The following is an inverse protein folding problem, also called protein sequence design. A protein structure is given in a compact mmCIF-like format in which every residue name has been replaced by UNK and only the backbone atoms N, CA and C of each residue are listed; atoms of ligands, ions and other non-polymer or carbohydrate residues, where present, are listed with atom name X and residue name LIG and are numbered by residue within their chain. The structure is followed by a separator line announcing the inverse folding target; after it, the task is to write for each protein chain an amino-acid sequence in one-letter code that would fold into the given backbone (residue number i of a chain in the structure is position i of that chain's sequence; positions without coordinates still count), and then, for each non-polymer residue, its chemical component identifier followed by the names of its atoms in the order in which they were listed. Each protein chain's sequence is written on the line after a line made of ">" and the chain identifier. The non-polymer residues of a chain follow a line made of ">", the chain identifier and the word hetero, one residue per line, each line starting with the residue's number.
data_IF_836376967636
#
_entry.id   IF_836376967636
#
_cell.length_a   1.000
_cell.length_b   1.000
_cell.length_c   1.000
_cell.angle_alpha   90.00
_cell.angle_beta   90.00
_cell.angle_gamma   90.00
#
_symmetry.space_group_name_H-M   'P 1'
#
loop_
_entity.id
_entity.type
_entity.pdbx_description
1 polymer ?
#
# COMPACT_ATOMS: atom_id res chain seq x y z
N UNK A 1 16.98 37.93 9.32
CA UNK A 1 17.91 36.65 8.88
C UNK A 1 17.24 36.05 10.33
N UNK A 2 16.31 34.71 10.28
CA UNK A 2 16.17 34.02 11.85
C UNK A 2 17.29 33.35 12.25
N UNK A 3 17.91 33.43 13.57
CA UNK A 3 18.94 32.44 13.74
C UNK A 3 18.09 31.56 14.50
N UNK A 4 18.44 30.30 13.92
CA UNK A 4 17.46 29.19 14.09
C UNK A 4 18.28 28.69 15.24
N UNK A 5 17.89 28.58 16.82
CA UNK A 5 18.42 28.12 17.88
C UNK A 5 18.16 26.66 18.16
N UNK A 6 18.96 25.78 18.47
CA UNK A 6 18.85 24.27 18.54
C UNK A 6 19.14 24.04 19.60
N UNK A 7 18.45 23.48 20.66
CA UNK A 7 19.27 22.82 21.58
C UNK A 7 19.71 21.34 21.56
N UNK A 8 21.08 21.36 21.63
CA UNK A 8 21.69 20.12 21.73
C UNK A 8 21.86 19.61 22.68
N UNK A 9 21.45 17.86 22.37
CA UNK A 9 20.91 16.78 23.33
C UNK A 9 22.20 16.48 23.92
N UNK A 10 22.60 15.91 24.93
CA UNK A 10 23.72 14.97 25.46
C UNK A 10 23.72 13.88 24.88
N UNK A 11 24.79 13.42 25.18
CA UNK A 11 24.68 11.65 24.96
C UNK A 11 24.12 10.51 25.72
N UNK A 12 22.57 11.10 25.43
CA UNK A 12 21.85 9.95 26.43
C UNK A 12 20.97 9.44 26.17
N UNK A 13 20.95 7.97 25.65
CA UNK A 13 19.56 7.38 24.68
C UNK A 13 18.77 7.25 25.66
N UNK A 14 18.64 7.42 26.61
CA UNK A 14 17.04 7.50 27.42
C UNK A 14 16.18 9.07 27.09
N UNK A 15 17.22 10.11 27.23
CA UNK A 15 16.56 11.20 26.81
C UNK A 15 16.46 11.35 25.19
N UNK A 16 17.54 11.37 24.68
CA UNK A 16 17.18 10.69 23.06
C UNK A 16 15.88 10.25 22.62
N UNK A 17 15.45 8.68 23.45
CA UNK A 17 14.47 8.17 23.23
C UNK A 17 13.31 8.94 23.63
N UNK A 18 13.09 9.52 24.25
CA UNK A 18 12.29 10.28 25.19
C UNK A 18 11.62 11.47 24.03
N UNK A 19 12.71 12.11 23.61
CA UNK A 19 12.42 13.03 22.91
C UNK A 19 11.86 12.48 20.96
N UNK A 20 12.20 11.38 20.88
CA UNK A 20 11.48 10.71 19.95
C UNK A 20 10.55 10.33 19.79
N UNK A 21 10.17 9.48 21.04
CA UNK A 21 8.73 9.25 21.07
C UNK A 21 7.55 10.22 21.62
N UNK A 22 7.72 11.45 21.97
CA UNK A 22 7.32 12.59 22.23
C UNK A 22 6.57 13.04 21.16
N UNK A 23 7.65 13.41 19.80
CA UNK A 23 6.93 13.63 18.63
C UNK A 23 6.81 12.88 17.23
N UNK A 24 6.78 11.58 17.76
CA UNK A 24 6.37 10.43 17.05
C UNK A 24 5.08 9.80 17.17
N UNK A 25 4.63 9.84 18.64
CA UNK A 25 3.39 9.42 19.47
C UNK A 25 2.20 10.24 19.66
N UNK A 26 2.38 11.60 19.45
CA UNK A 26 1.91 12.61 19.34
C UNK A 26 0.58 12.27 18.50
N UNK A 27 -1.00 11.85 19.29
CA UNK A 27 -2.25 11.92 18.40
C UNK A 27 -1.62 12.56 16.88
N UNK A 28 -1.88 13.82 17.18
CA UNK A 28 -1.91 14.58 16.00
C UNK A 28 -0.80 14.64 14.76
N UNK A 29 0.49 14.20 15.56
CA UNK A 29 1.42 14.09 14.40
C UNK A 29 1.00 12.44 13.68
N UNK A 30 0.38 11.47 14.24
CA UNK A 30 0.50 10.49 13.68
C UNK A 30 1.29 9.64 12.87
N UNK A 31 2.05 9.06 14.28
CA UNK A 31 3.67 8.41 13.66
C UNK A 31 3.93 8.41 12.41
N UNK A 32 4.54 9.65 12.23
CA UNK A 32 5.18 10.21 10.83
C UNK A 32 6.24 9.30 10.69
N UNK A 33 6.94 8.84 9.84
CA UNK A 33 8.29 8.28 8.91
C UNK A 33 8.74 8.77 9.52
N UNK A 34 10.31 8.77 9.48
CA UNK A 34 11.37 8.56 9.64
C UNK A 34 11.83 9.94 9.43
N UNK A 35 12.04 10.86 8.11
CA UNK A 35 12.32 11.43 7.21
C UNK A 35 11.72 13.36 7.66
N UNK A 36 9.94 13.16 8.22
CA UNK A 36 9.10 13.46 9.26
C UNK A 36 10.02 13.79 10.20
N UNK A 37 9.84 13.02 11.26
CA UNK A 37 10.02 12.52 12.69
C UNK A 37 11.66 13.77 12.64
N UNK A 38 12.21 13.64 11.83
CA UNK A 38 13.67 14.40 11.82
C UNK A 38 13.03 16.05 11.69
N UNK A 39 12.55 15.96 10.75
CA UNK A 39 12.16 17.86 10.12
C UNK A 39 11.63 17.91 11.77
N UNK A 40 10.63 17.55 12.37
CA UNK A 40 9.81 18.26 13.51
C UNK A 40 10.82 18.06 14.90
N UNK A 41 11.77 17.39 14.98
CA UNK A 41 12.54 17.13 16.41
C UNK A 41 13.86 18.29 15.86
N UNK A 42 14.37 18.78 14.96
CA UNK A 42 14.90 19.66 13.87
C UNK A 42 14.63 20.94 14.20
N UNK A 43 13.61 21.05 14.65
CA UNK A 43 13.17 22.34 14.82
C UNK A 43 13.46 22.73 16.19
N UNK A 44 13.88 22.23 17.49
CA UNK A 44 13.95 22.82 18.76
C UNK A 44 15.15 21.65 19.31
N UNK A 45 15.41 20.63 18.57
CA UNK A 45 16.64 20.12 19.20
C UNK A 45 17.74 19.59 18.52
N UNK A 46 19.16 19.12 18.50
CA UNK A 46 20.20 18.79 17.38
C UNK A 46 20.84 17.41 18.14
N UNK A 47 21.32 16.82 17.53
CA UNK A 47 22.58 16.04 18.15
C UNK A 47 23.24 15.30 17.11
N UNK A 48 24.00 14.33 17.11
CA UNK A 48 24.83 13.55 16.18
C UNK A 48 24.07 12.62 16.17
N UNK A 49 24.07 11.66 14.69
CA UNK A 49 22.81 10.76 14.13
C UNK A 49 21.36 10.62 14.73
N UNK A 50 20.88 12.07 14.91
CA UNK A 50 19.18 12.07 15.41
C UNK A 50 19.27 11.12 13.73
N UNK A 51 19.07 11.62 12.65
CA UNK A 51 18.79 11.03 11.35
C UNK A 51 18.88 9.33 11.24
N UNK A 52 19.97 8.66 12.19
CA UNK A 52 20.13 7.21 12.35
C UNK A 52 18.99 6.89 13.78
N UNK A 53 19.31 7.36 14.39
CA UNK A 53 18.33 7.07 15.88
C UNK A 53 16.95 7.56 15.53
N UNK A 54 16.37 8.34 14.55
CA UNK A 54 15.06 8.61 14.52
C UNK A 54 14.56 7.32 13.32
N UNK A 55 15.17 6.97 12.54
CA UNK A 55 15.17 5.62 11.56
C UNK A 55 14.94 4.30 12.09
N UNK A 56 16.08 4.31 13.26
CA UNK A 56 15.99 3.58 14.45
C UNK A 56 15.01 3.00 15.32
N UNK A 57 14.22 4.20 15.71
CA UNK A 57 13.20 4.52 16.82
C UNK A 57 12.05 3.91 15.49
N UNK A 58 11.48 4.59 14.21
CA UNK A 58 10.69 3.97 13.72
C UNK A 58 10.26 2.88 13.11
N UNK A 59 11.24 2.39 13.10
CA UNK A 59 11.43 0.88 12.41
C UNK A 59 11.24 -0.07 13.40
N UNK A 60 11.38 0.55 15.07
CA UNK A 60 10.88 -0.29 16.19
C UNK A 60 9.52 -0.30 16.27
N UNK A 61 8.82 0.60 15.55
CA UNK A 61 7.57 1.11 15.91
C UNK A 61 6.44 0.09 15.84
N UNK A 62 5.52 -0.73 16.51
CA UNK A 62 4.92 -2.01 16.09
C UNK A 62 3.84 -1.32 15.73
N UNK A 63 2.93 0.24 15.81
CA UNK A 63 2.15 0.48 15.09
C UNK A 63 2.66 0.82 13.49
N UNK A 64 3.81 1.92 13.26
CA UNK A 64 4.02 1.81 12.03
C UNK A 64 4.69 0.52 11.19
N UNK A 65 4.89 -0.39 11.50
CA UNK A 65 5.12 -1.55 10.79
C UNK A 65 4.04 -2.37 10.78
N UNK A 66 2.92 -2.49 11.40
CA UNK A 66 1.59 -3.03 11.15
C UNK A 66 0.77 -2.22 9.97
N UNK A 67 1.13 -0.55 10.29
CA UNK A 67 -0.07 -0.25 9.04
C UNK A 67 0.85 0.51 7.99
N UNK A 68 2.47 0.16 8.18
CA UNK A 68 3.48 0.52 6.17
C UNK A 68 2.97 -0.63 5.81
N UNK A 69 2.43 -0.26 4.65
CA UNK A 69 2.05 -0.63 2.92
C UNK A 69 3.53 -0.82 2.61
N UNK A 70 3.40 -2.48 2.18
CA UNK A 70 4.42 -3.30 2.00
C UNK A 70 4.99 -2.72 0.55
N UNK A 71 5.43 -2.01 0.80
CA UNK A 71 6.58 -1.07 -0.34
C UNK A 71 7.99 -1.82 -0.17
N UNK A 72 7.89 -3.12 -0.96
CA UNK A 72 9.50 -3.58 -0.89
C UNK A 72 8.94 -5.26 -1.69
N UNK A 73 9.96 -4.96 -2.98
CA UNK A 73 9.11 -6.15 -3.81
C UNK A 73 7.77 -5.80 -4.76
N UNK A 74 7.76 -5.09 -6.14
CA UNK A 74 6.78 -5.52 -6.94
C UNK A 74 6.14 -6.78 -6.79
N UNK A 75 4.28 -6.67 -6.99
CA UNK A 75 3.74 -7.87 -6.97
C UNK A 75 4.87 -8.53 -7.42
N UNK A 76 5.36 -9.86 -7.37
CA UNK A 76 6.12 -10.55 -7.70
C UNK A 76 5.61 -10.87 -9.68
N UNK A 77 5.99 -10.99 -10.85
CA UNK A 77 5.93 -11.22 -11.80
C UNK A 77 4.97 -12.16 -11.49
N UNK A 78 3.47 -10.99 -12.63
CA UNK A 78 2.06 -12.37 -12.29
C UNK A 78 2.91 -13.59 -13.48
N UNK A 79 2.60 -14.39 -13.01
CA UNK A 79 2.70 -16.31 -13.43
C UNK A 79 1.66 -16.22 -14.63
N UNK A 80 1.66 -16.23 -15.97
CA UNK A 80 0.58 -16.35 -16.94
C UNK A 80 0.40 -17.51 -17.01
N UNK A 81 -1.21 -18.15 -16.95
CA UNK A 81 -1.34 -19.16 -17.29
C UNK A 81 -1.03 -19.92 -18.46
N UNK A 82 -0.86 -21.27 -18.32
CA UNK A 82 -0.56 -21.83 -19.85
C UNK A 82 -1.75 -21.94 -20.45
N UNK A 83 -1.41 -21.49 -21.87
CA UNK A 83 -1.93 -21.41 -22.99
C UNK A 83 -3.03 -22.54 -23.11
N UNK A 84 -4.04 -22.50 -23.37
CA UNK A 84 -4.33 -24.05 -23.66
C UNK A 84 -4.28 -24.49 -24.99
N UNK A 85 -4.52 -25.97 -25.11
CA UNK A 85 -4.47 -26.06 -26.94
C UNK A 85 -5.52 -26.67 -27.78
N UNK A 86 -6.76 -26.57 -27.31
CA UNK A 86 -8.15 -26.33 -28.14
C UNK A 86 -8.94 -25.69 -27.32
N UNK A 87 -9.61 -25.41 -28.09
CA UNK A 87 -11.09 -24.57 -27.47
C UNK A 87 -11.70 -25.08 -26.73
N UNK A 88 -12.13 -24.25 -25.42
CA UNK A 88 -13.05 -24.75 -24.34
C UNK A 88 -12.21 -25.54 -23.04
N UNK A 89 -11.18 -25.92 -23.06
CA UNK A 89 -10.11 -26.46 -22.29
C UNK A 89 -9.87 -25.20 -21.17
N UNK A 90 -10.11 -24.35 -21.44
CA UNK A 90 -10.17 -23.13 -20.63
C UNK A 90 -10.84 -21.97 -20.61
N UNK A 91 -12.28 -21.97 -19.77
CA UNK A 91 -13.10 -20.43 -19.52
C UNK A 91 -12.50 -19.98 -18.37
N UNK A 92 -12.49 -18.42 -18.32
CA UNK A 92 -12.67 -17.29 -17.68
C UNK A 92 -14.21 -17.18 -17.42
N UNK A 93 -14.62 -16.70 -15.93
CA UNK A 93 -15.86 -16.60 -15.65
C UNK A 93 -15.26 -15.20 -15.03
N UNK A 94 -16.08 -14.13 -15.20
CA UNK A 94 -16.46 -13.05 -14.35
C UNK A 94 -17.96 -12.54 -14.03
N UNK A 95 -18.34 -11.66 -13.00
CA UNK A 95 -19.73 -11.39 -12.99
C UNK A 95 -19.97 -9.48 -13.05
N UNK A 96 -20.00 -8.59 -13.69
CA UNK A 96 -20.34 -7.17 -14.16
C UNK A 96 -21.51 -7.35 -12.67
N UNK A 97 -21.42 -6.58 -11.70
CA UNK A 97 -22.49 -6.65 -11.13
C UNK A 97 -23.05 -5.08 -10.63
N UNK A 98 -24.21 -5.01 -9.64
CA UNK A 98 -24.34 -3.79 -9.53
C UNK A 98 -24.74 -2.37 -10.58
N UNK A 99 -25.61 -3.08 -11.85
CA UNK A 99 -26.29 -2.97 -12.43
C UNK A 99 -27.60 -2.10 -12.27
N UNK A 100 -28.42 -1.01 -13.40
CA UNK A 100 -29.76 -0.91 -13.15
C UNK A 100 -30.11 -2.31 -13.38
N UNK A 101 -31.41 -2.50 -12.78
CA UNK A 101 -32.41 -3.64 -12.68
C UNK A 101 -33.43 -3.39 -13.65
N UNK A 102 -33.12 -4.88 -14.57
CA UNK A 102 -34.04 -5.32 -15.47
C UNK A 102 -35.62 -5.27 -15.06
N UNK A 103 -36.46 -5.20 -16.06
CA UNK A 103 -38.09 -5.39 -16.17
C UNK A 103 -38.53 -6.60 -14.82
N UNK A 104 -37.03 -7.68 -15.58
CA UNK A 104 -36.70 -8.86 -14.76
C UNK A 104 -36.40 -8.99 -13.70
N UNK A 105 -35.97 -7.83 -13.04
CA UNK A 105 -35.29 -7.58 -11.50
C UNK A 105 -33.68 -8.04 -11.35
N UNK A 106 -33.13 -8.70 -12.48
CA UNK A 106 -31.74 -8.99 -12.47
C UNK A 106 -31.02 -7.62 -12.57
N UNK A 107 -29.71 -7.08 -11.69
CA UNK A 107 -28.90 -6.66 -11.91
C UNK A 107 -27.48 -6.72 -12.14
N UNK A 108 -27.12 -8.18 -12.44
CA UNK A 108 -25.96 -8.47 -12.98
C UNK A 108 -25.78 -9.22 -14.11
N UNK A 109 -24.30 -9.49 -14.82
CA UNK A 109 -24.45 -10.02 -16.09
C UNK A 109 -23.13 -11.08 -16.07
N UNK A 110 -23.35 -12.52 -16.20
CA UNK A 110 -22.09 -13.42 -15.81
C UNK A 110 -21.42 -13.28 -17.06
N UNK A 111 -20.09 -13.08 -17.46
CA UNK A 111 -19.08 -13.04 -18.22
C UNK A 111 -18.27 -14.30 -18.36
N UNK A 112 -18.38 -14.81 -19.65
CA UNK A 112 -17.79 -16.23 -19.61
C UNK A 112 -16.75 -15.95 -21.00
N UNK A 113 -15.52 -16.42 -21.05
CA UNK A 113 -14.44 -16.00 -22.18
C UNK A 113 -13.38 -17.33 -22.70
N UNK A 114 -13.34 -17.80 -23.26
CA UNK A 114 -12.36 -18.83 -24.02
C UNK A 114 -11.03 -18.14 -24.08
N UNK A 115 -10.39 -18.71 -23.24
CA UNK A 115 -8.38 -18.66 -23.03
C UNK A 115 -8.05 -18.52 -24.21
N UNK A 116 -8.16 -19.45 -25.29
CA UNK A 116 -7.75 -19.55 -26.62
C UNK A 116 -7.28 -18.68 -28.05
N UNK A 117 -8.38 -18.01 -27.69
CA UNK A 117 -9.05 -17.12 -28.54
C UNK A 117 -7.99 -15.74 -28.45
N UNK A 118 -6.89 -15.43 -28.29
CA UNK A 118 -6.42 -14.25 -28.29
C UNK A 118 -5.07 -14.14 -29.71
N UNK A 119 -5.59 -14.58 -30.88
CA UNK A 119 -5.35 -14.01 -32.26
C UNK A 119 -6.38 -13.97 -33.26
N UNK A 120 -6.79 -12.79 -33.43
CA UNK A 120 -7.33 -12.83 -34.61
C UNK A 120 -8.92 -13.26 -35.22
N UNK A 121 -9.76 -14.11 -34.34
CA UNK A 121 -10.88 -14.80 -34.57
C UNK A 121 -11.45 -14.17 -33.39
N UNK A 122 -13.07 -13.68 -33.22
CA UNK A 122 -13.89 -13.45 -32.32
C UNK A 122 -13.67 -13.89 -31.09
N UNK A 123 -13.49 -13.83 -30.02
CA UNK A 123 -13.70 -14.65 -28.83
C UNK A 123 -14.90 -14.53 -28.87
N UNK A 124 -15.24 -15.71 -28.54
CA UNK A 124 -16.88 -16.00 -28.16
C UNK A 124 -17.09 -15.67 -26.67
N UNK A 125 -16.98 -14.66 -26.76
CA UNK A 125 -17.84 -13.86 -25.11
C UNK A 125 -19.30 -14.42 -25.20
N UNK A 126 -19.56 -15.33 -24.09
CA UNK A 126 -20.98 -16.00 -24.06
C UNK A 126 -21.05 -15.08 -22.66
N UNK A 127 -22.09 -13.54 -23.06
CA UNK A 127 -23.00 -12.85 -22.06
C UNK A 127 -23.88 -14.04 -21.61
N UNK A 128 -24.02 -14.35 -20.37
CA UNK A 128 -25.42 -14.87 -20.13
C UNK A 128 -26.21 -13.90 -18.88
N UNK A 129 -27.25 -13.85 -19.69
CA UNK A 129 -27.71 -11.90 -19.20
C UNK A 129 -28.70 -12.75 -18.16
N UNK A 130 -28.89 -13.80 -17.25
CA UNK A 130 -29.31 -14.15 -16.47
C UNK A 130 -28.83 -14.44 -14.88
N UNK A 131 -28.42 -13.23 -14.33
CA UNK A 131 -28.96 -12.80 -13.02
C UNK A 131 -28.69 -11.70 -12.41
#
# INVERSE_FOLDING_TARGET
>A
EGSVTQIVVPNDDALRRDILARFHEDPLAGHPGSTRLVELVRRSFWWPRLVTDAENFVRTCSSCQRNKALSGKGRGLLQPLPVPDAPWESVSMDFVVALPKTEGGYDSVLVMVDRLTTNGSPSAMYVVLHC
#
